data_IF_383782783211
#
_entry.id   IF_383782783211
#
_cell.length_a   1.000
_cell.length_b   1.000
_cell.length_c   1.000
_cell.angle_alpha   90.00
_cell.angle_beta   90.00
_cell.angle_gamma   90.00
#
_symmetry.space_group_name_H-M   'P 1'
#
loop_
_entity.id
_entity.type
_entity.pdbx_description
1 polymer ?
#
# COMPACT_ATOMS: atom_id res chain seq x y z
N UNK A 1 -28.59 -2.38 15.71
CA UNK A 1 -27.34 -2.09 16.36
C UNK A 1 -26.54 -0.90 16.14
N UNK A 2 -26.19 0.20 16.65
CA UNK A 2 -24.90 1.05 16.53
C UNK A 2 -23.67 0.43 16.55
N UNK A 3 -23.10 0.30 15.17
CA UNK A 3 -21.85 -0.14 16.34
C UNK A 3 -20.99 0.47 16.49
N UNK A 4 -20.29 0.24 18.02
CA UNK A 4 -19.72 1.35 19.12
C UNK A 4 -18.28 2.06 18.10
N UNK A 5 -18.30 3.11 17.29
CA UNK A 5 -17.27 3.57 16.92
C UNK A 5 -16.13 3.60 17.84
N UNK A 6 -15.07 3.52 18.17
CA UNK A 6 -14.20 3.50 18.76
C UNK A 6 -13.58 5.11 18.82
N UNK A 7 -13.58 5.74 20.10
CA UNK A 7 -13.41 7.05 20.08
C UNK A 7 -12.07 6.83 20.87
N UNK A 8 -11.94 7.88 20.54
CA UNK A 8 -9.98 9.27 21.21
C UNK A 8 -9.53 8.09 22.55
N UNK A 9 -10.69 8.22 23.34
CA UNK A 9 -10.31 7.71 24.70
C UNK A 9 -9.97 6.14 24.72
N UNK A 10 -10.58 5.43 23.58
CA UNK A 10 -10.67 3.83 23.80
C UNK A 10 -9.05 3.92 23.26
N UNK A 11 -8.83 4.59 22.37
CA UNK A 11 -7.29 4.22 21.72
C UNK A 11 -6.56 5.12 22.93
N UNK A 12 -6.18 5.89 23.22
CA UNK A 12 -5.50 6.29 24.88
C UNK A 12 -5.59 5.08 25.72
N UNK A 13 -6.68 4.06 26.62
CA UNK A 13 -6.74 3.49 27.25
C UNK A 13 -5.90 2.00 26.59
N UNK A 14 -6.15 1.73 25.32
CA UNK A 14 -5.30 0.55 24.49
C UNK A 14 -3.65 0.70 24.93
N UNK A 15 -3.34 1.66 24.99
CA UNK A 15 -1.74 2.35 24.97
C UNK A 15 -1.25 1.72 26.21
N UNK A 16 -2.24 2.00 27.29
CA UNK A 16 -1.68 1.58 28.94
C UNK A 16 -2.21 -0.16 28.80
N UNK A 17 -2.38 -0.22 27.79
CA UNK A 17 -2.14 -2.19 28.17
C UNK A 17 -1.07 -2.60 28.38
N UNK A 18 -0.27 -3.45 28.92
CA UNK A 18 0.99 -3.86 29.28
C UNK A 18 1.23 -4.62 27.68
N UNK A 19 -0.10 -6.03 28.09
CA UNK A 19 0.24 -6.79 27.20
C UNK A 19 -0.01 -6.79 25.80
N UNK A 20 1.25 -6.49 25.12
CA UNK A 20 1.41 -6.15 23.61
C UNK A 20 0.11 -6.94 22.81
N UNK A 21 -0.24 -8.34 23.10
CA UNK A 21 -0.66 -8.89 21.61
C UNK A 21 -2.38 -8.46 22.11
N UNK A 22 -2.70 -8.12 23.39
CA UNK A 22 -4.09 -7.99 23.72
C UNK A 22 -4.26 -6.60 23.26
N UNK A 23 -3.27 -5.54 23.23
CA UNK A 23 -3.65 -4.55 22.98
C UNK A 23 -3.51 -3.99 21.28
N UNK A 24 -2.52 -4.91 20.57
CA UNK A 24 -2.76 -4.58 19.29
C UNK A 24 -4.02 -5.80 18.44
N UNK A 25 -4.60 -6.64 19.64
CA UNK A 25 -5.88 -6.89 18.83
C UNK A 25 -6.88 -5.85 18.61
N UNK A 26 -6.89 -5.02 19.88
CA UNK A 26 -8.05 -4.01 20.15
C UNK A 26 -7.55 -2.82 19.17
N UNK A 27 -6.73 -2.52 19.21
CA UNK A 27 -6.28 -1.30 18.18
C UNK A 27 -6.42 -1.66 16.89
N UNK A 28 -6.44 -3.16 16.49
CA UNK A 28 -6.50 -3.68 15.25
C UNK A 28 -8.09 -3.45 15.02
N UNK A 29 -8.61 -4.30 15.81
CA UNK A 29 -10.13 -4.66 15.46
C UNK A 29 -10.80 -2.96 15.40
N UNK A 30 -10.54 -2.10 16.27
CA UNK A 30 -11.10 -0.89 16.40
C UNK A 30 -11.04 0.06 14.64
N UNK A 31 -9.70 0.07 14.43
CA UNK A 31 -9.25 0.61 13.16
C UNK A 31 -10.19 -0.45 11.87
N UNK A 32 -10.46 -1.17 11.73
CA UNK A 32 -10.92 -2.26 10.86
C UNK A 32 -12.49 -1.61 10.97
N UNK A 33 -12.94 -0.99 12.19
CA UNK A 33 -14.36 -0.65 12.60
C UNK A 33 -14.60 0.71 11.96
N UNK A 34 -13.50 1.50 12.43
CA UNK A 34 -13.62 2.88 12.19
C UNK A 34 -13.37 3.05 10.52
N UNK A 35 -12.54 2.37 9.76
CA UNK A 35 -12.71 2.30 8.45
C UNK A 35 -13.52 1.48 7.81
N UNK A 36 -15.00 1.11 8.34
CA UNK A 36 -15.41 0.19 7.71
C UNK A 36 -17.23 0.57 8.07
N UNK A 37 -17.14 1.93 9.47
CA UNK A 37 -18.43 1.69 9.90
C UNK A 37 -18.12 3.79 10.55
N UNK A 38 -17.18 4.28 10.93
CA UNK A 38 -16.81 5.58 10.80
C UNK A 38 -16.84 6.53 10.07
N UNK A 39 -17.01 7.89 10.31
CA UNK A 39 -17.21 8.69 9.29
C UNK A 39 -15.80 9.61 9.50
N UNK A 40 -15.67 10.74 8.57
CA UNK A 40 -14.74 11.29 9.04
C UNK A 40 -14.42 12.20 10.57
N UNK A 41 -15.51 12.69 10.98
CA UNK A 41 -16.27 13.28 12.09
C UNK A 41 -15.51 12.33 13.48
N UNK A 42 -15.42 10.70 13.43
CA UNK A 42 -15.25 9.69 13.89
C UNK A 42 -13.48 9.82 14.42
N UNK A 43 -13.08 9.86 12.72
CA UNK A 43 -11.81 10.12 12.55
C UNK A 43 -10.65 10.92 13.30
N UNK A 44 -11.55 12.10 12.89
CA UNK A 44 -10.71 13.60 13.42
C UNK A 44 -9.93 13.50 14.70
N UNK A 45 -10.75 13.18 15.82
CA UNK A 45 -10.26 12.96 17.27
C UNK A 45 -8.71 12.04 17.40
N UNK A 46 -8.83 10.73 16.64
CA UNK A 46 -8.21 9.66 16.92
C UNK A 46 -6.95 9.85 16.00
N UNK A 47 -7.08 10.74 14.58
CA UNK A 47 -5.79 11.13 13.76
C UNK A 47 -4.27 11.35 14.59
N UNK A 48 -4.26 12.31 15.69
CA UNK A 48 -3.04 12.70 15.88
C UNK A 48 -2.58 11.11 16.81
N UNK A 49 -3.20 10.52 17.33
CA UNK A 49 -2.72 9.54 18.00
C UNK A 49 -2.08 8.50 17.21
N UNK A 50 -3.06 8.15 15.69
CA UNK A 50 -2.60 7.64 15.10
C UNK A 50 -0.86 8.14 14.14
N UNK A 51 -0.84 9.16 13.70
CA UNK A 51 0.19 10.07 13.61
C UNK A 51 1.22 9.20 14.81
N UNK A 52 0.84 9.55 15.93
CA UNK A 52 2.53 9.67 16.73
C UNK A 52 2.12 8.19 16.85
N UNK A 53 1.62 7.18 16.73
CA UNK A 53 1.86 5.58 16.42
C UNK A 53 2.97 5.35 15.51
N UNK A 54 2.42 5.97 14.60
CA UNK A 54 3.37 6.06 12.90
C UNK A 54 4.94 6.34 13.09
N UNK A 55 4.82 8.34 13.93
CA UNK A 55 6.66 8.29 14.18
C UNK A 55 7.16 7.87 15.27
N UNK A 56 6.54 6.74 16.51
CA UNK A 56 7.66 5.99 17.50
C UNK A 56 7.75 4.92 17.29
N UNK A 57 8.13 4.62 15.75
CA UNK A 57 8.72 3.45 15.36
C UNK A 57 10.07 3.85 15.30
N UNK A 58 10.67 3.13 15.98
CA UNK A 58 11.09 1.99 16.28
C UNK A 58 10.99 1.54 18.12
N UNK A 59 10.51 2.47 18.55
CA UNK A 59 10.96 2.17 20.43
C UNK A 59 9.77 1.22 20.70
N UNK A 60 9.09 0.71 20.43
CA UNK A 60 8.15 -0.01 21.72
C UNK A 60 6.98 -0.81 21.14
N UNK A 61 6.41 -1.16 20.17
CA UNK A 61 5.67 -1.53 19.24
C UNK A 61 6.22 -2.75 18.25
N UNK A 62 5.41 -4.15 18.42
CA UNK A 62 5.75 -5.21 17.24
C UNK A 62 5.42 -4.54 15.89
N UNK A 63 6.06 -4.74 15.04
CA UNK A 63 5.56 -4.16 13.61
C UNK A 63 4.07 -4.90 12.90
N UNK A 64 4.38 -5.95 13.70
CA UNK A 64 3.81 -6.76 12.45
C UNK A 64 1.75 -7.27 12.59
N UNK A 65 1.34 -5.95 13.12
CA UNK A 65 -0.08 -6.44 13.21
C UNK A 65 -0.66 -4.71 13.24
N UNK A 66 0.15 -3.64 14.26
CA UNK A 66 -0.95 -2.42 14.32
C UNK A 66 -0.29 -1.52 13.09
N UNK A 67 1.09 -1.38 12.66
CA UNK A 67 1.31 -0.38 11.67
C UNK A 67 0.64 -0.66 10.56
N UNK A 68 0.66 -1.89 10.05
CA UNK A 68 -0.49 -1.54 8.70
C UNK A 68 -1.93 -1.16 8.77
N UNK A 69 -2.51 -1.10 10.20
CA UNK A 69 -3.71 -0.78 10.57
C UNK A 69 -3.99 0.32 10.56
N UNK A 70 -3.18 1.16 11.04
CA UNK A 70 -2.48 2.41 11.08
C UNK A 70 -2.39 2.91 10.03
N UNK A 71 -1.73 2.57 9.46
CA UNK A 71 -1.00 3.12 7.66
C UNK A 71 -2.52 2.92 6.80
N UNK A 72 -3.12 2.01 6.68
CA UNK A 72 -4.15 1.65 6.05
C UNK A 72 -5.47 2.56 6.60
N UNK A 73 -5.64 3.10 8.20
CA UNK A 73 -6.71 4.04 8.54
C UNK A 73 -6.37 5.18 8.22
N UNK A 74 -5.27 5.69 7.76
CA UNK A 74 -4.76 7.43 8.17
C UNK A 74 -5.17 7.58 6.59
N UNK A 75 -4.12 6.35 5.27
CA UNK A 75 -4.68 6.31 3.88
C UNK A 75 -5.88 6.42 3.44
N UNK A 76 -7.24 5.91 4.20
CA UNK A 76 -8.51 5.42 3.81
C UNK A 76 -9.15 6.83 4.06
N UNK A 77 -8.64 7.38 6.00
CA UNK A 77 -9.05 8.87 5.54
C UNK A 77 -8.68 10.21 5.04
N UNK A 78 -7.44 9.94 4.25
CA UNK A 78 -6.96 10.94 3.18
C UNK A 78 -6.44 12.24 4.10
N UNK A 79 -5.42 11.16 5.48
CA UNK A 79 -5.06 11.82 6.85
C UNK A 79 -3.61 13.00 6.00
N UNK A 80 -4.37 14.64 6.17
CA UNK A 80 -2.51 15.49 5.42
C UNK A 80 -1.36 15.16 6.54
N UNK A 81 -1.79 15.29 7.72
CA UNK A 81 -0.92 14.74 8.78
C UNK A 81 0.61 13.61 8.47
N UNK A 82 -0.49 12.56 7.99
CA UNK A 82 0.31 11.19 7.35
C UNK A 82 0.51 11.13 6.02
N UNK A 83 0.20 12.04 5.02
CA UNK A 83 0.52 11.93 4.00
C UNK A 83 2.54 12.32 3.61
N UNK A 84 3.05 12.87 3.89
CA UNK A 84 4.43 13.06 3.92
C UNK A 84 5.46 12.42 4.38
N UNK A 85 4.44 11.92 5.69
CA UNK A 85 5.61 10.41 6.49
C UNK A 85 5.26 9.08 5.94
N UNK A 86 3.94 8.80 5.48
CA UNK A 86 3.63 7.74 4.56
C UNK A 86 4.75 8.04 3.41
N UNK A 87 4.52 8.97 2.25
CA UNK A 87 5.34 9.23 1.14
C UNK A 87 7.12 8.86 1.59
N UNK A 88 7.53 9.20 2.69
CA UNK A 88 8.85 8.74 3.40
C UNK A 88 8.65 7.67 3.67
N UNK A 89 8.36 7.53 4.48
CA UNK A 89 8.14 5.60 4.53
C UNK A 89 8.16 4.49 3.29
N UNK A 90 8.15 5.22 2.40
CA UNK A 90 7.73 4.26 1.28
C UNK A 90 9.15 3.93 0.47
N UNK A 91 10.34 4.59 1.06
CA UNK A 91 11.09 4.98 0.33
C UNK A 91 12.65 4.19 1.03
N UNK A 92 12.00 4.22 2.09
CA UNK A 92 13.30 3.86 3.44
C UNK A 92 13.42 2.57 3.74
N UNK A 93 14.26 1.42 4.25
CA UNK A 93 14.52 -0.07 4.47
C UNK A 93 13.47 0.29 5.79
N UNK A 94 12.43 -0.49 5.29
CA UNK A 94 11.33 -0.91 6.34
C UNK A 94 11.27 -2.93 6.17
N UNK A 95 10.56 -3.56 7.27
CA UNK A 95 10.16 -4.83 7.07
C UNK A 95 9.40 -4.12 6.08
N UNK A 96 9.65 -5.98 5.33
CA UNK A 96 9.14 -5.69 3.50
C UNK A 96 7.33 -5.74 3.77
N UNK A 97 7.01 -6.19 4.59
CA UNK A 97 5.64 -6.27 5.03
C UNK A 97 4.94 -4.88 5.14
N UNK A 98 5.37 -4.11 5.85
CA UNK A 98 4.97 -2.84 6.40
C UNK A 98 5.02 -2.11 4.84
N UNK A 99 6.46 -1.90 4.12
CA UNK A 99 7.00 -1.59 3.41
C UNK A 99 5.53 -1.56 2.05
N UNK A 100 5.14 -2.88 2.08
CA UNK A 100 4.14 -3.09 1.03
C UNK A 100 2.97 -2.44 1.19
N UNK A 101 2.44 -2.48 2.69
CA UNK A 101 1.28 -1.76 2.69
C UNK A 101 1.17 -0.30 3.00
N UNK A 102 2.53 0.04 3.10
CA UNK A 102 2.52 1.86 2.96
C UNK A 102 2.71 1.95 1.57
N UNK A 103 2.95 1.39 0.41
CA UNK A 103 3.06 1.54 -0.99
C UNK A 103 1.30 1.60 -1.30
N UNK A 104 1.26 0.50 -1.12
CA UNK A 104 -0.63 0.16 -1.24
C UNK A 104 -1.18 1.26 -0.80
N UNK A 105 -1.49 1.23 0.32
CA UNK A 105 -2.18 2.21 1.25
C UNK A 105 -1.99 4.05 0.94
N UNK A 106 -0.72 4.09 0.61
CA UNK A 106 0.06 5.62 0.34
C UNK A 106 -0.89 6.33 -1.36
N UNK A 107 -0.27 5.29 -2.20
CA UNK A 107 -0.85 5.16 -4.38
C UNK A 107 -2.45 5.09 -4.45
N UNK A 108 -3.02 4.53 -3.28
CA UNK A 108 -4.54 4.36 -3.36
C UNK A 108 -5.04 5.32 -2.91
N UNK A 109 -4.81 5.88 -1.18
CA UNK A 109 -5.48 6.58 -0.77
C UNK A 109 -5.02 8.53 -1.48
N UNK A 110 -3.85 8.42 -1.64
CA UNK A 110 -3.24 10.01 -2.08
C UNK A 110 -2.90 10.39 -3.73
N UNK A 111 -2.29 8.80 -3.93
CA UNK A 111 -2.41 9.42 -5.68
C UNK A 111 -3.03 8.68 -6.60
N UNK A 112 -4.24 8.31 -6.45
CA UNK A 112 -5.51 7.99 -7.00
C UNK A 112 -5.31 8.14 -8.07
N UNK A 113 -5.68 7.58 -9.15
CA UNK A 113 -6.18 8.51 -10.81
C UNK A 113 -5.05 9.53 -11.00
N UNK A 114 -4.09 10.08 -10.37
CA UNK A 114 -3.28 11.32 -10.48
C UNK A 114 -1.88 10.91 -11.98
N UNK A 115 -2.27 10.17 -12.61
CA UNK A 115 -0.92 9.74 -13.20
C UNK A 115 0.08 10.08 -13.11
N UNK A 116 0.63 10.33 -11.70
CA UNK A 116 2.18 11.26 -11.55
C UNK A 116 3.01 10.10 -12.13
N UNK A 117 3.97 10.82 -13.08
CA UNK A 117 4.91 10.29 -13.67
C UNK A 117 5.67 9.57 -13.15
N UNK A 118 6.27 10.26 -11.98
CA UNK A 118 7.31 10.55 -11.53
C UNK A 118 7.53 9.06 -10.22
N UNK A 119 6.56 9.23 -9.73
CA UNK A 119 6.01 7.85 -8.97
C UNK A 119 5.81 6.51 -9.30
N UNK A 120 4.62 6.78 -10.75
CA UNK A 120 5.17 5.28 -11.84
C UNK A 120 6.37 5.24 -12.07
N UNK A 121 7.07 5.44 -12.46
CA UNK A 121 8.55 5.06 -12.75
C UNK A 121 9.63 4.60 -11.16
N UNK A 122 8.77 5.74 -10.59
CA UNK A 122 9.45 4.78 -9.22
C UNK A 122 9.05 3.65 -9.07
N UNK A 123 7.92 3.15 -9.23
CA UNK A 123 7.42 2.17 -8.47
C UNK A 123 7.70 0.70 -9.34
N UNK A 124 7.98 1.66 -11.01
CA UNK A 124 7.93 0.28 -11.92
C UNK A 124 9.63 -0.06 -11.53
N UNK A 125 10.66 0.60 -11.18
CA UNK A 125 11.95 0.57 -10.72
C UNK A 125 12.11 -0.01 -9.63
N UNK A 126 10.67 -0.08 -8.64
CA UNK A 126 11.02 -1.17 -7.25
C UNK A 126 10.28 -2.96 -8.23
N UNK A 127 9.54 -2.59 -9.59
CA UNK A 127 9.17 -3.55 -9.82
C UNK A 127 9.75 -4.46 -10.29
N UNK A 128 11.16 -3.72 -10.60
CA UNK A 128 12.04 -4.54 -12.15
C UNK A 128 13.20 -5.08 -11.41
N UNK A 129 13.52 -4.82 -9.74
CA UNK A 129 14.31 -4.84 -8.85
C UNK A 129 14.46 -6.43 -7.86
N UNK A 130 14.97 -6.85 -9.04
CA UNK A 130 14.72 -8.67 -8.38
C UNK A 130 15.57 -8.61 -6.93
N UNK A 131 16.39 -7.13 -6.17
CA UNK A 131 16.98 -7.80 -4.81
C UNK A 131 15.54 -7.32 -3.84
N UNK A 132 15.15 -6.93 -4.61
CA UNK A 132 13.25 -6.46 -3.30
C UNK A 132 13.01 -7.37 -3.11
N UNK A 133 11.92 -7.73 -1.85
CA UNK A 133 11.29 -8.90 -1.43
C UNK A 133 10.20 -8.98 -2.53
N UNK A 134 9.86 -10.14 -2.48
CA UNK A 134 8.73 -9.88 -3.91
C UNK A 134 7.42 -9.24 -3.27
N UNK A 135 6.95 -8.97 -2.12
CA UNK A 135 5.90 -8.63 -1.90
C UNK A 135 5.89 -6.85 -2.32
N UNK A 136 6.99 -6.49 -2.10
CA UNK A 136 7.17 -5.09 -1.81
C UNK A 136 7.10 -4.91 -3.66
N UNK A 137 7.99 -5.73 -4.70
CA UNK A 137 7.40 -5.62 -5.70
C UNK A 137 6.19 -5.87 -6.18
N UNK A 138 5.22 -6.80 -6.17
CA UNK A 138 3.77 -6.93 -6.35
C UNK A 138 3.08 -5.77 -5.48
N UNK A 139 3.14 -4.83 -4.46
CA UNK A 139 2.45 -4.21 -3.96
C UNK A 139 2.72 -2.95 -5.12
N UNK A 140 3.84 -2.49 -5.73
CA UNK A 140 4.31 -1.38 -6.53
C UNK A 140 3.69 -1.82 -7.90
N UNK A 141 3.76 -2.80 -8.40
CA UNK A 141 2.82 -3.09 -9.66
C UNK A 141 1.34 -2.92 -9.42
N UNK A 142 0.58 -3.50 -7.92
CA UNK A 142 -0.34 -2.81 -8.08
C UNK A 142 -0.39 -1.48 -7.28
N UNK A 143 -0.05 -1.07 -6.93
CA UNK A 143 -0.08 0.73 -6.57
C UNK A 143 0.04 1.49 -8.46
N UNK A 144 0.86 0.77 -9.31
CA UNK A 144 0.54 1.36 -10.17
C UNK A 144 -0.51 1.89 -11.37
N UNK A 145 -1.26 0.72 -10.84
CA UNK A 145 -2.78 0.55 -11.37
C UNK A 145 -3.79 1.53 -10.84
N UNK A 146 -3.14 1.41 -9.47
CA UNK A 146 -4.46 2.55 -8.61
C UNK A 146 -3.68 4.17 -8.78
N UNK A 147 -2.34 4.31 -9.16
CA UNK A 147 -2.24 5.76 -9.81
C UNK A 147 -2.63 6.72 -11.07
N UNK A 148 -2.61 5.11 -11.99
CA UNK A 148 -3.18 5.60 -13.33
C UNK A 148 -4.65 5.15 -13.50
N UNK A 149 -5.10 4.32 -12.94
CA UNK A 149 -6.54 4.19 -13.35
C UNK A 149 -7.55 4.13 -11.93
N UNK A 150 -8.15 5.10 -11.83
CA UNK A 150 -9.00 5.55 -10.45
C UNK A 150 -9.70 4.95 -10.34
N UNK A 151 -10.25 4.08 -8.65
CA UNK A 151 -11.11 3.65 -8.42
C UNK A 151 -12.74 4.51 -8.27
N UNK A 152 -11.87 5.53 -7.66
CA UNK A 152 -13.02 6.21 -7.23
C UNK A 152 -13.96 7.34 -8.12
N UNK A 153 -13.42 7.33 -9.28
CA UNK A 153 -14.24 8.05 -10.42
C UNK A 153 -13.91 7.15 -11.55
N UNK A 154 -14.22 5.54 -11.12
CA UNK A 154 -15.00 5.19 -12.15
C UNK A 154 -13.92 4.96 -13.42
N UNK A 155 -13.10 4.99 -13.44
CA UNK A 155 -11.74 4.74 -14.43
C UNK A 155 -11.00 3.44 -14.65
N UNK A 156 -11.35 2.75 -13.16
CA UNK A 156 -10.68 1.57 -13.26
C UNK A 156 -11.83 0.32 -13.19
N UNK A 157 -11.67 -0.74 -14.06
CA UNK A 157 -12.44 -1.67 -14.53
C UNK A 157 -12.36 -3.02 -12.83
N UNK A 158 -13.23 -3.54 -13.00
CA UNK A 158 -13.31 -4.48 -11.97
C UNK A 158 -12.65 -5.47 -12.05
N UNK A 159 -11.88 -6.04 -13.05
CA UNK A 159 -10.52 -6.82 -13.00
C UNK A 159 -9.81 -6.08 -12.94
N UNK A 160 -9.21 -5.02 -13.16
CA UNK A 160 -8.17 -3.87 -13.18
C UNK A 160 -8.25 -3.50 -11.51
N UNK A 161 -8.87 -3.59 -10.80
CA UNK A 161 -9.11 -3.39 -9.35
C UNK A 161 -9.01 -4.75 -8.67
N UNK A 162 -9.63 -6.02 -9.19
CA UNK A 162 -9.41 -7.17 -8.62
C UNK A 162 -7.74 -7.75 -8.36
N UNK A 163 -7.05 -7.51 -9.71
CA UNK A 163 -5.80 -7.59 -9.95
C UNK A 163 -4.90 -6.35 -8.72
N UNK A 164 -5.18 -5.09 -8.75
CA UNK A 164 -4.35 -4.68 -7.68
C UNK A 164 -4.77 -5.11 -6.61
N UNK A 165 -5.77 -5.18 -6.35
CA UNK A 165 -6.41 -5.98 -5.09
C UNK A 165 -5.36 -7.22 -4.39
N UNK A 166 -5.21 -8.20 -5.35
CA UNK A 166 -4.38 -9.07 -5.13
C UNK A 166 -3.33 -8.78 -5.49
N UNK A 167 -2.26 -8.50 -6.08
CA UNK A 167 -1.01 -7.51 -5.80
C UNK A 167 -0.65 -6.86 -4.55
N UNK A 168 -1.93 -6.78 -3.97
CA UNK A 168 -1.22 -5.50 -3.19
C UNK A 168 -1.82 -6.47 -1.65
N UNK A 169 -2.54 -7.27 -1.64
CA UNK A 169 -2.51 -8.25 0.06
C UNK A 169 -2.40 -9.61 -0.48
N UNK A 170 -1.53 -9.84 -1.35
CA UNK A 170 -1.89 -11.16 -1.73
C UNK A 170 -0.46 -11.96 -2.63
N UNK A 171 0.05 -11.10 -3.65
CA UNK A 171 1.50 -11.40 -4.30
C UNK A 171 2.11 -12.26 -3.86
N UNK A 172 2.68 -11.81 -2.80
CA UNK A 172 3.77 -11.63 -2.30
C UNK A 172 4.16 -13.41 -2.66
N UNK A 173 3.80 -14.72 -2.32
CA UNK A 173 4.59 -15.79 -2.55
C UNK A 173 4.70 -16.59 -4.24
N UNK A 174 4.48 -15.54 -5.52
CA UNK A 174 4.27 -16.06 -6.79
C UNK A 174 4.27 -14.83 -7.77
N UNK A 175 4.77 -13.65 -7.45
CA UNK A 175 5.06 -12.34 -8.17
C UNK A 175 5.33 -12.06 -9.51
N UNK A 176 6.42 -12.83 -9.89
CA UNK A 176 6.64 -13.17 -11.11
C UNK A 176 6.38 -13.37 -11.94
N UNK A 177 5.19 -14.42 -11.93
CA UNK A 177 4.19 -14.89 -12.92
C UNK A 177 2.94 -14.33 -12.92
N UNK A 178 2.93 -13.10 -12.36
CA UNK A 178 1.78 -12.26 -12.03
C UNK A 178 1.92 -10.64 -12.17
N UNK A 179 3.02 -10.32 -12.41
CA UNK A 179 2.95 -9.32 -12.35
C UNK A 179 2.45 -9.10 -14.54
N UNK A 180 1.30 -7.91 -14.38
CA UNK A 180 1.29 -7.65 -15.53
C UNK A 180 1.65 -7.15 -16.65
N UNK A 181 2.62 -7.11 -17.25
CA UNK A 181 3.72 -6.88 -17.83
C UNK A 181 3.19 -5.73 -19.00
N UNK A 182 2.02 -6.13 -19.99
CA UNK A 182 1.26 -5.21 -20.77
C UNK A 182 0.64 -4.30 -20.31
N UNK A 183 0.12 -4.34 -18.91
CA UNK A 183 -0.78 -2.74 -18.30
C UNK A 183 0.30 -2.19 -17.76
N UNK A 184 1.71 -2.86 -17.22
CA UNK A 184 2.87 -1.99 -16.38
C UNK A 184 3.27 -0.87 -18.18
N UNK A 185 3.43 -1.66 -18.77
CA UNK A 185 3.51 -0.90 -20.26
C UNK A 185 2.93 -0.01 -20.54
N UNK A 186 1.59 0.11 -20.49
CA UNK A 186 0.55 0.30 -21.34
C UNK A 186 0.47 2.06 -20.31
N UNK A 187 0.69 1.72 -19.12
CA UNK A 187 0.33 3.32 -17.55
C UNK A 187 1.55 3.69 -18.31
N UNK A 188 3.13 3.32 -18.59
CA UNK A 188 4.13 3.66 -18.76
C UNK A 188 4.19 4.52 -19.95
N UNK A 189 3.79 3.59 -20.96
CA UNK A 189 3.24 4.45 -22.50
C UNK A 189 2.73 6.34 -22.57
N UNK A 190 1.71 5.36 -21.71
CA UNK A 190 0.11 6.65 -21.40
C UNK A 190 0.89 7.54 -20.28
N UNK A 191 1.60 7.41 -19.92
CA UNK A 191 2.90 8.78 -18.88
C UNK A 191 3.31 9.53 -19.97
N UNK A 192 3.89 9.09 -21.02
CA UNK A 192 5.01 9.33 -21.77
C UNK A 192 6.58 8.83 -20.72
N UNK A 193 6.50 7.88 -20.25
CA UNK A 193 7.91 7.55 -19.56
C UNK A 193 8.48 6.08 -20.76
N UNK A 194 10.05 6.24 -20.37
CA UNK A 194 10.79 5.34 -21.05
C UNK A 194 10.72 4.40 -20.76
N UNK A 195 11.11 4.10 -19.26
CA UNK A 195 11.06 2.91 -18.35
C UNK A 195 11.06 1.82 -18.94
N UNK A 196 10.04 1.44 -19.73
CA UNK A 196 9.59 0.21 -20.01
C UNK A 196 10.32 -0.34 -21.19
N UNK A 197 10.99 0.61 -22.21
CA UNK A 197 12.07 0.59 -23.17
C UNK A 197 12.99 0.65 -22.56
N UNK A 198 13.34 0.95 -21.90
CA UNK A 198 14.86 0.56 -21.01
C UNK A 198 14.92 -0.83 -20.53
N UNK A 199 13.83 -1.41 -19.80
CA UNK A 199 13.88 -2.69 -19.08
C UNK A 199 13.60 -3.61 -20.15
N UNK A 200 13.09 -3.50 -21.01
CA UNK A 200 12.73 -4.74 -22.19
C UNK A 200 14.52 -4.92 -23.00
N UNK A 201 15.38 -4.03 -22.77
CA UNK A 201 16.51 -4.31 -22.89
C UNK A 201 17.60 -4.97 -21.95
N UNK A 202 16.98 -5.40 -20.60
CA UNK A 202 18.00 -6.06 -19.41
C UNK A 202 17.68 -7.53 -19.73
N UNK A 203 18.64 -8.02 -19.21
CA UNK A 203 18.92 -9.58 -18.93
C UNK A 203 18.01 -10.15 -18.48
N UNK A 204 17.36 -8.98 -17.14
CA UNK A 204 16.22 -9.76 -16.52
C UNK A 204 15.11 -10.19 -17.38
N UNK A 205 14.70 -9.19 -18.37
CA UNK A 205 13.08 -9.24 -19.13
C UNK A 205 13.17 -10.57 -20.00
N UNK A 206 14.84 -10.43 -20.71
CA UNK A 206 15.07 -11.73 -21.43
C UNK A 206 14.77 -12.95 -20.11
N UNK A 207 14.66 -13.13 -19.29
CA UNK A 207 14.55 -14.38 -18.51
C UNK A 207 13.01 -14.55 -18.30
N UNK A 208 12.39 -13.72 -18.40
CA UNK A 208 10.89 -13.76 -17.95
C UNK A 208 10.43 -13.77 -19.47
N UNK A 209 10.63 -13.09 -20.69
CA UNK A 209 10.50 -13.41 -21.98
C UNK A 209 10.30 -15.23 -22.14
N UNK A 210 11.48 -15.54 -21.57
CA UNK A 210 11.59 -17.36 -21.92
C UNK A 210 10.96 -18.24 -21.00
N UNK A 211 10.05 -17.81 -20.00
CA UNK A 211 9.30 -18.32 -18.92
C UNK A 211 7.78 -18.54 -19.24
N UNK A 212 7.21 -16.87 -19.90
CA UNK A 212 6.36 -16.73 -20.49
C UNK A 212 5.99 -17.80 -22.16
N UNK A 213 6.81 -17.86 -22.60
CA UNK A 213 7.09 -18.83 -23.61
C UNK A 213 6.57 -20.59 -23.48
N UNK A 214 7.13 -20.88 -22.06
CA UNK A 214 7.43 -22.02 -21.77
C UNK A 214 6.26 -22.37 -21.04
N UNK A 215 5.36 -21.72 -20.61
CA UNK A 215 3.87 -21.92 -20.40
C UNK A 215 2.60 -21.94 -20.94
N UNK A 216 2.70 -21.77 -22.20
CA UNK A 216 1.82 -22.30 -23.34
C UNK A 216 1.84 -23.35 -24.16
#
# INVERSE_FOLDING_TARGET
>A
MKNDIPSVNDFKSYLEIEDSHIRNRKIQGDLIDLRKYGSLEDFLPCEDILVQLLLNYPSNLPVELTLPQVVRTLAAFGSLKAKPILHKMMRYKQPYELRAVVISSYCRGYEGGTKNKRLLERLFGYVTNIKLHPEVRAASAGAMLYIYYSWNNGEMTRQQHSLAAYLTNYGGKYVENRIPWHEMKNILEGVGSSCYEEFILTDYWQSIKVYENNMV
#
